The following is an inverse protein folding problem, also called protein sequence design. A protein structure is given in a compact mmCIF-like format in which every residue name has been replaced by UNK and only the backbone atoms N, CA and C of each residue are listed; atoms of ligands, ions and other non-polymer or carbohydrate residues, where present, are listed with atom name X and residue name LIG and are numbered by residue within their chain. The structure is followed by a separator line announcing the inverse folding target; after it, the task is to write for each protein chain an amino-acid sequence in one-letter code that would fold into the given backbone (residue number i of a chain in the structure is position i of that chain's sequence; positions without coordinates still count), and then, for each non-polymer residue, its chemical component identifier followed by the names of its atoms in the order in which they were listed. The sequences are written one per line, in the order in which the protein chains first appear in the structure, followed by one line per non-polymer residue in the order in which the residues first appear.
data_IF_902752484014
#
_entry.id   IF_902752484014
#
_cell.length_a   1.000
_cell.length_b   1.000
_cell.length_c   1.000
_cell.angle_alpha   90.00
_cell.angle_beta   90.00
_cell.angle_gamma   90.00
#
_symmetry.space_group_name_H-M   'P 1'
#
loop_
_entity.id
_entity.type
_entity.pdbx_description
1 polymer ?
#
# COMPACT_ATOMS: atom_id res chain seq x y z
N UNK A 1 -19.78 8.02 -15.61
CA UNK A 1 -19.84 6.21 -15.93
C UNK A 1 -19.01 5.71 -14.66
N UNK A 2 -19.63 4.73 -14.22
CA UNK A 2 -19.04 3.96 -12.76
C UNK A 2 -17.78 3.43 -13.09
N UNK A 3 -16.61 3.42 -12.66
CA UNK A 3 -15.28 2.90 -12.42
C UNK A 3 -15.60 1.45 -12.35
N UNK A 4 -14.91 0.51 -12.82
CA UNK A 4 -15.28 -0.84 -12.69
C UNK A 4 -14.26 -0.59 -11.68
N UNK A 5 -14.85 -1.81 -10.13
CA UNK A 5 -13.70 -2.32 -8.67
C UNK A 5 -12.40 -3.17 -9.34
N UNK A 6 -11.69 -2.82 -8.89
CA UNK A 6 -10.13 -3.82 -9.20
C UNK A 6 -9.89 -4.22 -7.63
N UNK A 7 -10.15 -4.96 -7.14
CA UNK A 7 -9.82 -5.86 -6.08
C UNK A 7 -8.07 -6.03 -5.44
N UNK A 8 -8.08 -5.30 -4.30
CA UNK A 8 -6.43 -5.84 -4.06
C UNK A 8 -6.46 -6.30 -2.52
N UNK A 9 -5.87 -7.82 -2.57
CA UNK A 9 -5.24 -8.23 -1.26
C UNK A 9 -4.11 -7.83 -1.44
N UNK A 10 -4.82 -7.29 0.32
CA UNK A 10 -3.25 -6.24 0.86
C UNK A 10 -2.92 -7.38 2.37
N UNK A 11 -3.34 -8.25 2.10
CA UNK A 11 -3.14 -9.44 3.36
C UNK A 11 -1.45 -9.57 3.90
N UNK A 12 -0.98 -8.85 4.97
CA UNK A 12 -0.02 -9.16 5.87
C UNK A 12 0.28 -9.31 7.12
N UNK A 13 0.65 -10.45 7.84
CA UNK A 13 0.12 -10.54 9.54
C UNK A 13 1.30 -10.11 10.41
N UNK A 14 1.54 -9.68 11.65
CA UNK A 14 2.38 -9.11 12.35
C UNK A 14 2.62 -10.59 13.26
N UNK A 15 3.48 -10.90 13.54
CA UNK A 15 3.98 -12.20 14.26
C UNK A 15 3.15 -12.92 14.21
N UNK A 16 3.06 -13.74 12.65
CA UNK A 16 2.14 -14.70 12.54
C UNK A 16 3.37 -15.56 11.87
N UNK A 17 2.89 -17.12 12.17
CA UNK A 17 3.44 -18.21 11.29
C UNK A 17 2.36 -18.26 10.32
N UNK A 18 1.43 -17.19 9.62
CA UNK A 18 0.91 -17.84 8.76
C UNK A 18 1.45 -16.73 7.51
N UNK A 19 1.16 -17.63 6.59
CA UNK A 19 2.14 -16.71 4.90
C UNK A 19 0.43 -16.22 3.91
N UNK A 20 0.98 -14.63 3.71
CA UNK A 20 0.12 -14.28 3.33
C UNK A 20 -0.36 -14.76 1.71
N UNK A 21 1.09 -14.73 1.08
CA UNK A 21 0.98 -15.30 -0.36
C UNK A 21 0.53 -16.65 -0.70
N UNK A 22 0.46 -17.58 0.53
CA UNK A 22 -0.09 -18.64 0.27
C UNK A 22 -1.88 -18.54 0.97
N UNK A 23 -1.90 -18.12 1.68
CA UNK A 23 -3.27 -17.64 1.56
C UNK A 23 -3.97 -17.02 0.73
N UNK A 24 -3.53 -16.09 0.06
CA UNK A 24 -3.74 -15.36 -1.30
C UNK A 24 -4.10 -16.37 -2.32
N UNK A 25 -3.01 -17.17 -2.64
CA UNK A 25 -3.55 -18.24 -3.49
C UNK A 25 -4.22 -19.58 -3.41
N UNK A 26 -4.58 -19.73 -2.15
CA UNK A 26 -5.41 -20.58 -1.86
C UNK A 26 -6.52 -20.10 -2.04
N UNK A 27 -6.95 -18.64 -1.62
CA UNK A 27 -8.49 -18.06 -1.76
C UNK A 27 -8.48 -16.76 -1.65
N UNK A 28 -9.18 -16.25 -2.81
CA UNK A 28 -8.84 -14.73 -2.28
C UNK A 28 -10.10 -14.16 -3.28
N UNK A 29 -10.67 -12.57 -3.34
CA UNK A 29 -11.69 -12.14 -4.05
C UNK A 29 -11.24 -12.57 -5.84
N UNK A 30 -12.39 -13.28 -6.47
CA UNK A 30 -12.31 -13.56 -8.09
C UNK A 30 -11.71 -12.51 -8.59
N UNK A 31 -10.42 -12.62 -9.63
CA UNK A 31 -9.56 -11.52 -9.89
C UNK A 31 -8.89 -10.49 -9.44
N UNK A 32 -8.91 -10.64 -8.17
CA UNK A 32 -8.29 -9.77 -7.50
C UNK A 32 -6.64 -9.71 -7.92
N UNK A 33 -5.64 -8.40 -7.41
CA UNK A 33 -4.24 -8.74 -7.35
C UNK A 33 -3.69 -8.21 -5.88
N UNK A 34 -2.54 -8.80 -5.94
CA UNK A 34 -1.55 -8.95 -4.65
C UNK A 34 -0.99 -7.88 -4.27
N UNK A 35 -0.90 -7.12 -3.44
CA UNK A 35 0.11 -6.02 -2.50
C UNK A 35 0.19 -6.44 -1.81
N UNK A 36 1.82 -6.66 -1.38
CA UNK A 36 3.02 -6.87 -0.51
C UNK A 36 3.23 -5.91 -0.49
N UNK A 37 2.86 -5.63 1.13
CA UNK A 37 3.94 -4.41 1.87
C UNK A 37 5.47 -4.57 2.22
N UNK A 38 5.88 -5.90 2.17
CA UNK A 38 7.03 -6.17 2.33
C UNK A 38 7.68 -5.94 1.28
N UNK A 39 7.42 -6.17 0.17
CA UNK A 39 7.79 -6.12 -1.41
C UNK A 39 7.88 -4.77 -1.88
N UNK A 40 6.58 -4.01 -1.26
CA UNK A 40 6.13 -2.59 -1.96
C UNK A 40 6.37 -1.49 -0.88
N UNK A 41 8.06 -1.24 -0.37
CA UNK A 41 8.23 -0.60 0.25
C UNK A 41 9.17 0.38 -0.07
N UNK A 42 9.81 1.21 0.50
CA UNK A 42 10.68 2.22 0.85
C UNK A 42 11.99 1.32 0.99
N UNK A 43 13.11 0.91 0.01
CA UNK A 43 14.49 -0.19 0.38
C UNK A 43 15.62 1.13 0.64
N UNK A 44 15.10 2.32 -0.41
CA UNK A 44 16.77 2.69 0.15
C UNK A 44 17.41 2.79 1.54
N UNK A 45 18.87 2.77 1.31
CA UNK A 45 19.31 3.02 2.72
C UNK A 45 20.40 4.09 3.12
N UNK A 46 19.47 5.12 2.39
CA UNK A 46 19.62 6.80 1.96
C UNK A 46 19.29 7.28 3.22
N UNK A 47 18.49 6.44 4.57
CA UNK A 47 18.58 6.74 5.65
C UNK A 47 18.96 6.30 6.82
N UNK A 48 19.07 7.02 8.10
CA UNK A 48 19.63 5.80 9.15
C UNK A 48 18.21 5.24 9.68
N UNK A 49 17.76 4.48 8.89
CA UNK A 49 16.75 3.67 9.16
C UNK A 49 16.44 2.34 7.92
N UNK A 50 17.06 1.61 8.83
CA UNK A 50 16.82 0.26 8.37
C UNK A 50 15.06 -0.37 8.82
N UNK A 51 13.89 0.61 8.70
CA UNK A 51 13.24 0.40 9.35
C UNK A 51 11.96 -0.43 8.14
N UNK A 52 11.04 -0.92 8.82
CA UNK A 52 10.05 -2.33 8.16
C UNK A 52 9.48 -1.38 7.64
N UNK A 53 8.71 -1.85 6.50
CA UNK A 53 7.22 -1.39 6.03
C UNK A 53 7.19 0.27 5.47
N UNK A 54 8.35 1.18 5.32
CA UNK A 54 8.54 2.47 4.87
C UNK A 54 7.61 2.76 3.63
N UNK A 55 7.24 3.76 3.64
CA UNK A 55 6.29 4.37 2.55
C UNK A 55 7.27 4.19 1.01
N UNK A 56 6.97 3.40 0.06
CA UNK A 56 7.62 3.35 -1.00
C UNK A 56 7.52 4.85 -1.92
N UNK A 57 8.41 4.51 -2.43
CA UNK A 57 8.39 5.47 -3.87
C UNK A 57 7.71 5.76 -4.54
N UNK A 58 7.11 6.83 -5.41
CA UNK A 58 6.28 7.27 -6.58
C UNK A 58 6.23 5.95 -7.69
N UNK A 59 7.90 5.66 -7.90
CA UNK A 59 7.82 4.57 -9.16
C UNK A 59 7.72 3.29 -8.91
N UNK A 60 7.95 2.66 -7.10
CA UNK A 60 7.83 1.32 -7.21
C UNK A 60 6.08 1.29 -7.22
N UNK A 61 4.96 2.25 -6.96
CA UNK A 61 3.65 2.15 -6.51
C UNK A 61 3.75 1.85 -8.53
N UNK A 62 4.20 3.07 -9.49
CA UNK A 62 3.47 3.42 -10.87
C UNK A 62 3.81 1.75 -11.24
N UNK A 63 5.00 1.55 -10.73
CA UNK A 63 5.43 -0.23 -11.56
C UNK A 63 4.41 -0.98 -11.15
N UNK A 64 4.29 -1.09 -10.18
CA UNK A 64 2.85 -1.58 -9.55
C UNK A 64 1.95 -2.26 -10.19
N UNK A 65 1.89 -0.76 -10.14
CA UNK A 65 0.19 -0.43 -10.99
C UNK A 65 0.53 -0.91 -12.70
N UNK A 66 1.56 -0.60 -13.66
CA UNK A 66 1.90 -1.69 -14.63
C UNK A 66 1.86 -2.73 -14.90
N UNK A 67 2.07 -3.63 -13.92
CA UNK A 67 2.51 -4.99 -13.62
C UNK A 67 1.64 -5.45 -13.23
N UNK A 68 -0.02 -5.30 -12.77
CA UNK A 68 -1.06 -5.41 -12.48
C UNK A 68 -2.17 -5.01 -13.81
N UNK A 69 -1.50 -4.16 -14.73
CA UNK A 69 -2.31 -3.33 -15.44
C UNK A 69 -3.79 -2.48 -15.42
N UNK A 70 -2.88 -2.38 -14.11
CA UNK A 70 -4.40 -1.28 -13.87
C UNK A 70 -4.77 -0.05 -14.75
N UNK A 71 -5.80 0.38 -14.91
CA UNK A 71 -5.88 1.73 -15.87
C UNK A 71 -7.01 2.54 -14.77
N UNK A 72 -5.90 3.21 -13.88
CA UNK A 72 -6.27 4.36 -12.48
C UNK A 72 -7.53 5.49 -13.04
N UNK A 73 -7.55 5.84 -14.01
CA UNK A 73 -8.77 6.19 -15.35
C UNK A 73 -10.45 5.62 -15.13
N UNK A 74 -10.16 4.27 -15.27
CA UNK A 74 -11.31 3.66 -15.56
C UNK A 74 -11.69 3.10 -14.30
N UNK A 75 -10.33 2.39 -13.06
CA UNK A 75 -11.01 1.38 -12.47
C UNK A 75 -10.48 2.26 -10.76
N UNK A 76 -11.23 1.43 -9.98
CA UNK A 76 -11.48 2.21 -8.35
C UNK A 76 -10.74 0.74 -7.64
N UNK A 77 -9.64 1.37 -6.75
CA UNK A 77 -9.12 0.06 -5.77
C UNK A 77 -10.03 -0.04 -4.60
N UNK A 78 -10.33 -1.22 -4.87
CA UNK A 78 -11.02 -1.79 -3.27
C UNK A 78 -9.96 -2.65 -2.37
N UNK A 79 -9.44 -2.26 -1.58
CA UNK A 79 -8.32 -2.99 -0.67
C UNK A 79 -9.28 -4.10 -0.23
N UNK A 80 -8.78 -4.92 0.50
CA UNK A 80 -9.12 -5.98 1.05
C UNK A 80 -8.32 -7.13 1.85
N UNK A 81 -8.19 -7.18 2.89
CA UNK A 81 -7.31 -8.53 3.71
C UNK A 81 -8.63 -10.18 4.29
N UNK A 82 -7.27 -10.74 3.81
CA UNK A 82 -8.00 -11.68 4.87
C UNK A 82 -7.66 -11.53 6.40
N UNK A 83 -8.62 -12.45 7.52
CA UNK A 83 -8.72 -11.71 9.06
C UNK A 83 -7.57 -12.10 9.68
N UNK A 84 -7.21 -11.52 10.51
CA UNK A 84 -5.89 -11.67 11.02
C UNK A 84 -5.18 -10.55 10.79
N UNK A 85 -5.07 -10.10 9.25
CA UNK A 85 -4.21 -8.95 9.05
C UNK A 85 -4.44 -7.66 9.87
N UNK A 86 -2.87 -6.67 9.40
CA UNK A 86 -3.21 -5.25 9.81
C UNK A 86 -2.74 -4.47 8.86
N UNK A 87 -2.79 -5.00 7.49
CA UNK A 87 -1.95 -3.87 6.51
C UNK A 87 -3.27 -3.68 5.52
N UNK A 88 -4.80 -3.74 5.60
CA UNK A 88 -5.69 -3.24 4.75
C UNK A 88 -5.40 -1.86 4.70
N UNK A 89 -5.82 -1.38 5.96
CA UNK A 89 -5.73 0.57 6.58
C UNK A 89 -4.66 0.84 5.84
N UNK A 90 -3.33 0.22 5.77
CA UNK A 90 -1.69 1.01 5.51
C UNK A 90 -2.00 1.27 4.38
N UNK A 91 -2.25 0.13 3.17
CA UNK A 91 -2.37 0.51 1.86
C UNK A 91 -3.18 1.32 1.10
N UNK A 92 -4.74 1.53 1.74
CA UNK A 92 -5.81 1.85 1.37
C UNK A 92 -5.08 3.81 1.78
N UNK A 93 -4.51 3.83 2.69
CA UNK A 93 -4.23 5.17 3.40
C UNK A 93 -2.77 5.75 2.30
N UNK A 94 -2.69 4.69 2.20
CA UNK A 94 -0.83 5.07 0.77
C UNK A 94 -1.40 5.40 -0.89
N UNK A 95 -2.90 4.54 -0.89
CA UNK A 95 -2.86 4.78 -2.37
C UNK A 95 -4.06 6.43 -2.17
N UNK A 96 -4.68 6.24 -1.09
CA UNK A 96 -5.50 7.49 -0.82
C UNK A 96 -4.16 8.71 -0.94
N UNK A 97 -3.09 8.58 -0.40
CA UNK A 97 -2.28 9.42 -0.36
C UNK A 97 -1.50 10.15 -1.74
N UNK A 98 -1.72 9.39 -2.66
CA UNK A 98 -1.17 8.99 -4.27
C UNK A 98 -2.05 9.75 -5.08
N UNK A 99 -3.23 9.89 -4.47
CA UNK A 99 -4.02 10.28 -5.40
C UNK A 99 -4.87 9.13 -5.81
N UNK A 100 -5.05 8.03 -5.74
CA UNK A 100 -5.61 6.97 -6.53
C UNK A 100 -7.17 7.32 -5.87
N UNK A 101 -7.69 6.94 -6.72
CA UNK A 101 -9.87 6.00 -6.01
C UNK A 101 -9.03 4.75 -5.50
N UNK A 102 -9.38 4.78 -4.01
CA UNK A 102 -9.50 3.77 -3.40
C UNK A 102 -10.34 4.04 -1.90
N UNK A 103 -11.31 2.48 -1.95
CA UNK A 103 -11.80 2.16 -1.04
C UNK A 103 -11.66 0.83 -0.09
N UNK A 104 -11.75 0.84 1.07
CA UNK A 104 -11.57 -0.14 1.90
C UNK A 104 -12.48 -1.11 2.20
N UNK A 105 -12.90 -2.28 1.88
CA UNK A 105 -13.93 -3.16 2.18
C UNK A 105 -13.79 -3.43 3.74
N UNK A 106 -14.66 -3.30 4.23
CA UNK A 106 -14.80 -3.59 5.63
C UNK A 106 -15.48 -4.53 5.96
N UNK A 107 -14.51 -5.53 7.01
CA UNK A 107 -14.90 -6.77 7.20
C UNK A 107 -13.82 -7.72 5.93
N UNK A 108 -13.44 -7.80 5.24
CA UNK A 108 -12.60 -8.12 4.46
C UNK A 108 -13.25 -9.17 3.52
N UNK A 109 -12.31 -10.14 3.61
CA UNK A 109 -12.75 -11.76 2.44
C UNK A 109 -14.00 -12.26 3.11
N UNK A 110 -13.81 -12.13 4.79
CA UNK A 110 -15.11 -13.04 5.24
C UNK A 110 -16.80 -12.47 5.14
N UNK A 111 -16.53 -10.60 4.95
CA UNK A 111 -17.51 -10.36 4.55
C UNK A 111 -18.33 -9.97 3.24
N UNK A 112 -16.87 -10.37 1.90
CA UNK A 112 -17.27 -10.92 0.93
C UNK A 112 -17.83 -11.82 0.68
N UNK A 113 -17.64 -12.81 1.29
CA UNK A 113 -17.98 -14.34 1.23
C UNK A 113 -19.46 -14.26 1.73
N UNK A 114 -19.67 -13.80 2.67
CA UNK A 114 -20.72 -13.69 3.49
C UNK A 114 -21.98 -12.94 2.63
N UNK A 115 -21.67 -11.99 1.70
CA UNK A 115 -22.31 -11.30 1.14
C UNK A 115 -22.66 -12.21 -0.63
N UNK A 116 -21.90 -13.41 -0.77
CA UNK A 116 -22.60 -14.26 -1.80
C UNK A 116 -21.39 -14.03 -2.81
N UNK A 117 -20.58 -13.15 -2.59
CA UNK A 117 -19.34 -12.37 -3.39
C UNK A 117 -18.86 -13.91 -3.84
N UNK A 118 -18.45 -13.47 -5.12
CA UNK A 118 -17.51 -14.00 -5.91
C UNK A 118 -15.93 -14.62 -5.47
N UNK A 119 -15.50 -16.32 -5.16
CA UNK A 119 -14.15 -16.48 -4.41
C UNK A 119 -13.70 -17.32 -5.59
N UNK A 120 -12.14 -17.16 -5.49
CA UNK A 120 -10.90 -17.99 -6.68
C UNK A 120 -10.39 -18.83 -5.40
N UNK A 121 -10.46 -20.22 -5.76
CA UNK A 121 -10.09 -21.16 -4.75
C UNK A 121 -8.56 -21.87 -5.62
N UNK A 122 -7.86 -22.24 -4.51
CA UNK A 122 -6.58 -23.40 -4.90
C UNK A 122 -5.78 -22.21 -6.30
N UNK A 123 -4.56 -23.02 -6.39
CA UNK A 123 -3.50 -22.64 -6.68
C UNK A 123 -3.50 -22.42 -8.40
N UNK A 124 -2.91 -21.47 -8.72
CA UNK A 124 -3.39 -20.65 -10.27
C UNK A 124 -1.96 -20.48 -10.56
N UNK A 125 -1.45 -21.75 -11.14
CA UNK A 125 0.06 -21.10 -11.48
C UNK A 125 0.36 -19.96 -12.08
N UNK A 126 -0.63 -19.30 -12.81
CA UNK A 126 -0.36 -18.26 -13.13
C UNK A 126 0.04 -16.68 -12.34
N UNK A 127 -0.05 -17.09 -11.16
CA UNK A 127 0.44 -15.76 -10.28
C UNK A 127 1.70 -16.07 -9.77
N UNK A 128 2.35 -17.01 -10.22
CA UNK A 128 4.03 -16.79 -9.57
C UNK A 128 4.80 -15.83 -10.39
N UNK A 129 3.96 -14.98 -11.43
CA UNK A 129 4.56 -14.60 -12.49
C UNK A 129 4.79 -13.11 -12.09
N UNK A 130 4.10 -12.39 -11.54
CA UNK A 130 4.23 -11.33 -10.84
C UNK A 130 5.11 -10.42 -9.85
N UNK A 131 5.59 -11.47 -8.78
CA UNK A 131 6.77 -11.37 -7.93
C UNK A 131 8.01 -11.24 -8.16
N UNK A 132 8.44 -11.55 -8.95
CA UNK A 132 9.98 -11.42 -9.15
C UNK A 132 11.00 -10.82 -9.89
N UNK A 133 10.15 -9.44 -10.05
CA UNK A 133 10.95 -7.88 -10.67
C UNK A 133 11.04 -7.02 -9.99
N UNK A 134 11.14 -7.00 -8.69
CA UNK A 134 11.32 -5.44 -8.02
C UNK A 134 12.83 -5.31 -7.26
N UNK A 135 13.89 -5.99 -8.32
CA UNK A 135 15.04 -5.46 -7.96
C UNK A 135 15.51 -4.62 -9.28
N UNK A 136 15.96 -3.57 -8.51
CA UNK A 136 16.47 -2.16 -9.05
C UNK A 136 17.05 -2.69 -10.16
N UNK A 137 16.80 -1.98 -11.51
CA UNK A 137 17.24 -1.99 -13.06
C UNK A 137 16.89 -0.70 -13.63
N UNK A 138 17.54 0.61 -13.29
CA UNK A 138 17.60 1.91 -13.81
C UNK A 138 17.90 1.88 -15.32
N UNK A 139 17.13 1.37 -16.08
CA UNK A 139 17.11 1.82 -17.87
C UNK A 139 15.75 1.38 -18.33
N UNK A 140 14.74 2.00 -19.01
CA UNK A 140 13.51 1.54 -19.45
C UNK A 140 12.71 2.54 -19.75
N UNK A 141 13.03 3.42 -21.12
CA UNK A 141 11.84 4.30 -21.63
C UNK A 141 10.65 3.57 -22.19
N UNK A 142 9.52 3.43 -21.08
CA UNK A 142 7.98 3.24 -21.54
C UNK A 142 7.27 4.31 -21.02
N UNK A 143 6.73 4.99 -21.29
CA UNK A 143 5.92 6.50 -20.52
C UNK A 143 6.50 6.40 -19.48
N UNK A 144 7.08 7.84 -19.48
CA UNK A 144 7.29 8.26 -18.18
C UNK A 144 6.88 9.31 -17.65
N UNK A 145 5.50 9.19 -17.97
CA UNK A 145 4.17 9.62 -16.92
C UNK A 145 4.29 9.30 -15.91
N UNK A 146 4.21 9.62 -14.73
CA UNK A 146 3.89 9.36 -13.41
C UNK A 146 1.68 9.03 -13.56
N UNK A 147 1.66 8.02 -13.08
CA UNK A 147 0.45 7.59 -12.91
C UNK A 147 -0.11 8.05 -11.65
N UNK A 148 0.39 8.49 -10.77
CA UNK A 148 0.29 9.45 -9.21
C UNK A 148 0.43 11.06 -9.49
N UNK A 149 -0.41 11.06 -8.48
CA UNK A 149 -0.05 12.97 -8.31
C UNK A 149 1.16 13.25 -7.00
N UNK A 150 2.25 13.01 -7.43
CA UNK A 150 3.83 13.24 -6.40
C UNK A 150 3.77 14.39 -5.76
N UNK A 151 3.12 15.34 -6.25
CA UNK A 151 2.99 16.64 -5.91
C UNK A 151 2.18 16.58 -4.32
N UNK A 152 0.66 16.66 -4.48
CA UNK A 152 0.02 15.98 -3.53
C UNK A 152 0.79 15.22 -2.15
N UNK A 153 1.22 14.14 -2.44
CA UNK A 153 1.50 13.39 -1.60
C UNK A 153 3.42 13.27 -1.16
N UNK A 154 4.00 14.10 -1.44
CA UNK A 154 4.92 15.33 -1.27
C UNK A 154 5.05 16.09 0.04
N UNK A 155 3.30 17.14 -0.39
CA UNK A 155 3.07 17.87 0.49
C UNK A 155 2.44 17.66 1.97
N UNK A 156 1.88 16.22 1.76
CA UNK A 156 1.26 15.48 3.06
C UNK A 156 2.24 14.90 3.48
N UNK A 157 3.61 14.49 3.71
CA UNK A 157 4.81 13.49 4.07
C UNK A 157 6.02 14.30 4.18
N UNK A 158 5.82 14.78 5.30
CA UNK A 158 7.63 15.37 5.31
C UNK A 158 8.68 14.27 5.96
N UNK A 159 9.67 14.42 4.97
CA UNK A 159 10.83 13.66 5.41
C UNK A 159 11.37 13.79 7.17
N UNK A 160 11.89 12.71 7.20
CA UNK A 160 12.26 12.19 8.96
C UNK A 160 13.05 13.54 9.51
N UNK A 161 14.25 13.91 8.84
CA UNK A 161 15.21 15.05 8.67
C UNK A 161 14.62 16.49 8.91
N UNK A 162 13.86 16.56 7.71
CA UNK A 162 13.25 18.31 7.99
C UNK A 162 11.79 18.22 8.67
N UNK A 163 11.53 17.35 9.11
CA UNK A 163 10.31 17.38 10.20
C UNK A 163 11.27 17.67 11.35
N UNK A 164 12.45 16.86 11.95
CA UNK A 164 13.28 17.65 13.31
C UNK A 164 14.33 18.50 13.02
N UNK A 165 13.97 19.18 11.50
CA UNK A 165 14.57 20.94 11.62
C UNK A 165 13.71 21.34 11.61
N UNK A 166 12.55 21.25 11.08
CA UNK A 166 11.23 21.96 11.45
C UNK A 166 10.64 21.83 13.18
N UNK A 167 10.85 21.01 13.40
CA UNK A 167 10.37 20.38 15.45
C UNK A 167 12.00 21.71 16.48
N UNK A 168 13.02 21.82 15.74
CA UNK A 168 13.88 22.46 16.54
C UNK A 168 14.14 24.24 15.59
N UNK A 169 13.31 24.77 15.27
CA UNK A 169 13.39 25.96 14.93
C UNK A 169 12.58 26.93 15.26
N UNK A 170 13.02 27.19 16.04
CA UNK A 170 12.43 28.04 17.55
C UNK A 170 12.04 29.59 16.87
N UNK A 171 12.15 29.45 15.65
CA UNK A 171 11.41 30.72 14.47
C UNK A 171 10.38 30.35 14.04
N UNK A 172 9.52 29.18 13.97
CA UNK A 172 8.63 28.73 13.35
C UNK A 172 7.66 29.43 14.17
N UNK A 173 7.10 30.51 13.33
CA UNK A 173 5.85 31.00 14.20
C UNK A 173 4.63 30.23 13.25
N UNK A 174 4.49 29.35 12.82
CA UNK A 174 3.40 28.99 12.07
C UNK A 174 2.65 28.03 13.73
N UNK A 175 1.20 28.41 13.68
CA UNK A 175 0.36 27.48 14.84
C UNK A 175 -0.12 26.09 14.44
N UNK A 176 1.00 25.48 14.39
CA UNK A 176 0.68 23.98 13.79
C UNK A 176 0.91 22.83 14.98
N UNK A 177 -0.31 22.20 15.33
CA UNK A 177 -0.84 21.21 16.41
C UNK A 177 -0.04 19.90 15.54
N UNK A 178 0.79 19.39 16.55
CA UNK A 178 0.86 18.07 16.43
C UNK A 178 0.12 16.93 17.55
N UNK A 179 -0.30 16.37 16.39
CA UNK A 179 -0.83 14.93 17.23
C UNK A 179 -0.53 13.97 16.77
N UNK A 180 0.00 13.53 18.34
CA UNK A 180 0.79 12.13 18.47
C UNK A 180 -0.76 10.59 18.29
N UNK A 181 -0.85 10.10 17.61
CA UNK A 181 -1.38 8.85 17.33
C UNK A 181 -1.61 7.59 17.89
N UNK A 182 0.13 7.17 18.87
CA UNK A 182 0.58 6.30 19.44
C UNK A 182 -0.37 6.47 20.83
N UNK A 183 -0.78 4.55 21.02
CA UNK A 183 -1.36 4.19 21.84
C UNK A 183 -1.02 4.57 23.23
N UNK A 184 -1.58 4.87 23.95
CA UNK A 184 -1.81 5.66 25.77
C UNK A 184 -0.48 5.09 26.15
N UNK A 185 -0.11 3.70 26.33
CA UNK A 185 0.75 3.21 27.37
C UNK A 185 2.34 3.96 26.35
N UNK A 186 2.34 4.04 24.88
CA UNK A 186 3.26 4.88 24.45
C UNK A 186 3.51 6.49 24.59
N UNK A 187 2.35 7.07 24.27
CA UNK A 187 1.86 8.37 24.35
C UNK A 187 2.19 8.89 25.75
N UNK A 188 2.08 8.19 27.17
CA UNK A 188 2.14 8.60 28.43
C UNK A 188 3.61 8.40 28.78
N UNK A 189 4.61 7.57 28.25
CA UNK A 189 6.12 7.12 28.53
C UNK A 189 6.19 6.07 29.18
#
# INVERSE_FOLDING_TARGET
NMKKDRYVDATWYLNSNRDADEDYKMRRIAGSIRFDIDKIRDTSNDHVSSLPHMLPSYHAVNQWLRDNKVDISKERLVVYTHPGSCAGPRVWWMFTLYGLDAVYLQGGLIAWEAADGDVEWGWNDNDDSAAAAAADDDAGVGSSASLIDEASANDAVKEYVATLQYINDTNNDDDDIIIDARPADRFNG
#
